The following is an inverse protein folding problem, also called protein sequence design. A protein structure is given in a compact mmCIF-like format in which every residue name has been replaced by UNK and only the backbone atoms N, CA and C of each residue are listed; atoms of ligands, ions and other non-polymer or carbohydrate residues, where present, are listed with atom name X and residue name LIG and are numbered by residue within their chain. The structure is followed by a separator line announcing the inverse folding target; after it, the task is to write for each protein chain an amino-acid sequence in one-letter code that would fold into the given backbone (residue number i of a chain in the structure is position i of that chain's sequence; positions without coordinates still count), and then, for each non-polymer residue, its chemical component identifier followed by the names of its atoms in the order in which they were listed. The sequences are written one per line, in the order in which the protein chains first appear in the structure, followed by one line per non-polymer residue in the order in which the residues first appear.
data_IF_692245893144
#
_entry.id   IF_692245893144
#
_cell.length_a   1.000
_cell.length_b   1.000
_cell.length_c   1.000
_cell.angle_alpha   90.00
_cell.angle_beta   90.00
_cell.angle_gamma   90.00
#
_symmetry.space_group_name_H-M   'P 1'
#
loop_
_entity.id
_entity.type
_entity.pdbx_description
1 polymer ?
#
# COMPACT_ATOMS: atom_id res chain seq x y z
N UNK A 1 9.38 40.15 -6.63
CA UNK A 1 9.95 40.96 -5.38
C UNK A 1 10.09 39.27 -4.94
N UNK A 2 11.78 38.95 -4.62
CA UNK A 2 12.30 37.43 -4.49
C UNK A 2 12.15 37.13 -2.93
N UNK A 3 11.32 38.77 -2.28
CA UNK A 3 11.74 38.01 -0.85
C UNK A 3 9.87 37.25 -0.58
N UNK A 4 8.91 37.34 -1.64
CA UNK A 4 7.42 36.75 -1.57
C UNK A 4 7.23 35.85 -2.24
N UNK A 5 8.49 35.13 -2.76
CA UNK A 5 8.34 33.65 -3.86
C UNK A 5 9.46 32.84 -2.96
N UNK A 6 9.27 32.65 -1.95
CA UNK A 6 10.42 31.36 -1.15
C UNK A 6 9.20 30.09 -0.57
N UNK A 7 9.71 29.65 -1.05
CA UNK A 7 9.09 27.90 -1.26
C UNK A 7 9.17 27.75 0.10
N UNK A 8 8.59 27.08 0.94
CA UNK A 8 8.52 26.47 2.12
C UNK A 8 9.88 25.44 2.24
N UNK A 9 11.32 25.87 2.94
CA UNK A 9 12.49 24.92 3.03
C UNK A 9 11.95 23.53 3.11
N UNK A 10 11.26 23.25 4.14
CA UNK A 10 10.35 21.77 4.91
C UNK A 10 9.86 21.26 4.00
N UNK A 11 8.78 21.62 3.47
CA UNK A 11 7.74 21.31 2.67
C UNK A 11 8.35 20.97 0.96
N UNK A 12 8.53 19.96 0.60
CA UNK A 12 8.90 19.44 -0.51
C UNK A 12 7.47 19.67 -1.29
N UNK A 13 8.22 21.00 -2.05
CA UNK A 13 7.27 21.41 -2.72
C UNK A 13 7.52 20.97 -4.03
N UNK A 14 5.92 21.23 -5.09
CA UNK A 14 5.39 20.58 -5.88
C UNK A 14 6.66 20.55 -7.09
N UNK A 15 7.78 20.65 -7.10
CA UNK A 15 8.76 20.70 -8.54
C UNK A 15 9.79 19.95 -7.84
N UNK A 16 10.34 18.38 -8.11
CA UNK A 16 11.34 17.61 -8.30
C UNK A 16 10.98 16.85 -7.48
N UNK A 17 10.13 15.87 -6.59
CA UNK A 17 9.86 14.75 -6.16
C UNK A 17 10.74 13.56 -6.85
N UNK A 18 10.88 12.65 -6.11
CA UNK A 18 11.14 11.33 -6.50
C UNK A 18 12.48 11.20 -7.82
N UNK A 19 13.00 12.65 -8.04
CA UNK A 19 14.19 12.32 -8.74
C UNK A 19 15.77 11.39 -8.31
N UNK A 20 15.49 10.96 -7.05
CA UNK A 20 16.75 9.92 -6.79
C UNK A 20 16.45 9.13 -6.01
N UNK A 21 16.86 7.83 -5.68
CA UNK A 21 16.70 6.33 -5.27
C UNK A 21 16.62 6.71 -3.67
N UNK A 22 17.26 6.84 -3.27
CA UNK A 22 17.46 7.97 -1.70
C UNK A 22 15.88 8.30 -1.72
N UNK A 23 15.00 9.15 -1.91
CA UNK A 23 13.95 9.43 -1.85
C UNK A 23 12.75 8.40 -2.15
N UNK A 24 13.01 7.66 -2.99
CA UNK A 24 11.84 6.24 -2.96
C UNK A 24 12.20 5.37 -1.64
N UNK A 25 13.72 5.08 -1.30
CA UNK A 25 13.95 4.24 -0.17
C UNK A 25 13.59 4.96 0.76
N UNK A 26 13.36 6.03 1.47
CA UNK A 26 12.81 6.40 2.33
C UNK A 26 11.08 6.65 2.63
N UNK A 27 10.70 6.44 1.80
CA UNK A 27 9.07 6.58 1.42
C UNK A 27 8.58 5.37 1.46
N UNK A 28 9.47 4.07 1.11
CA UNK A 28 9.59 2.90 1.07
C UNK A 28 9.58 2.18 2.47
N UNK A 29 10.54 2.63 3.19
CA UNK A 29 10.91 2.05 4.54
C UNK A 29 9.46 2.42 5.55
N UNK A 30 9.18 3.71 4.99
CA UNK A 30 7.92 3.95 5.99
C UNK A 30 6.39 2.63 6.04
N UNK A 31 6.06 2.28 4.89
CA UNK A 31 5.28 1.38 4.66
C UNK A 31 5.90 0.11 4.93
N UNK A 32 7.31 -0.77 5.65
CA UNK A 32 6.94 -1.76 6.40
C UNK A 32 6.26 -1.36 7.55
N UNK A 33 5.95 -0.25 8.20
CA UNK A 33 4.88 -0.45 9.10
C UNK A 33 3.31 -1.08 8.71
N UNK A 34 3.39 -1.04 7.63
CA UNK A 34 2.02 -2.01 7.67
C UNK A 34 1.97 -3.54 7.23
N UNK A 35 3.09 -4.31 8.24
CA UNK A 35 3.62 -5.35 7.60
C UNK A 35 3.07 -5.77 9.53
N UNK A 36 2.91 -7.04 10.11
CA UNK A 36 2.63 -7.21 11.28
C UNK A 36 3.66 -7.42 11.61
N UNK A 37 3.94 -6.69 13.03
CA UNK A 37 5.50 -6.89 13.90
C UNK A 37 4.28 -8.18 15.29
N UNK A 38 5.51 -8.44 16.27
CA UNK A 38 5.00 -9.39 17.43
C UNK A 38 4.19 -9.08 17.63
N UNK A 39 4.04 -7.58 17.90
CA UNK A 39 2.58 -7.31 18.82
C UNK A 39 1.22 -7.26 18.33
N UNK A 40 1.15 -7.33 17.04
CA UNK A 40 0.13 -7.56 16.45
C UNK A 40 0.02 -9.01 15.53
N UNK A 41 0.74 -9.63 16.54
CA UNK A 41 0.66 -11.39 16.23
C UNK A 41 0.02 -12.17 17.03
N UNK A 42 -1.01 -12.61 17.11
CA UNK A 42 -1.94 -13.11 18.37
C UNK A 42 -1.60 -14.49 18.15
N UNK A 43 -0.73 -15.10 18.59
CA UNK A 43 -0.23 -16.94 18.08
C UNK A 43 -1.78 -17.36 19.07
N UNK A 44 -1.88 -17.18 20.11
CA UNK A 44 -2.28 -17.63 20.88
C UNK A 44 -4.42 -17.61 20.85
N UNK A 45 -4.91 -16.51 20.33
CA UNK A 45 -6.14 -16.24 20.26
C UNK A 45 -6.88 -15.79 18.97
N UNK A 46 -5.75 -16.05 17.90
CA UNK A 46 -6.67 -15.88 16.78
C UNK A 46 -7.69 -16.92 16.25
N UNK A 47 -7.61 -18.19 16.89
CA UNK A 47 -8.18 -19.21 16.40
C UNK A 47 -9.28 -18.93 16.96
N UNK A 48 -9.54 -18.39 18.17
CA UNK A 48 -11.01 -18.28 19.31
C UNK A 48 -11.70 -18.06 18.54
N UNK A 49 -12.29 -17.45 16.57
CA UNK A 49 -12.94 -17.38 16.06
C UNK A 49 -12.84 -18.14 14.95
N UNK A 50 -12.76 -18.90 15.29
CA UNK A 50 -12.60 -20.95 14.18
C UNK A 50 -13.40 -22.02 14.74
N UNK A 51 -13.35 -23.01 14.54
CA UNK A 51 -14.53 -24.33 14.88
C UNK A 51 -12.86 -25.18 15.96
N UNK A 52 -11.72 -24.37 15.16
CA UNK A 52 -10.49 -25.24 15.79
C UNK A 52 -9.95 -24.56 17.40
N UNK A 53 -10.45 -23.99 18.21
CA UNK A 53 -10.39 -23.21 19.27
C UNK A 53 -11.35 -22.58 20.04
N UNK A 54 -11.60 -22.87 21.38
CA UNK A 54 -12.41 -22.04 22.18
C UNK A 54 -11.66 -20.73 23.39
N UNK A 55 -12.37 -19.88 23.26
CA UNK A 55 -11.93 -18.54 24.47
C UNK A 55 -12.32 -19.32 25.22
N UNK A 56 -12.37 -18.65 26.51
CA UNK A 56 -12.51 -18.31 28.12
C UNK A 56 -14.17 -17.59 28.47
N UNK A 57 -13.82 -16.63 26.89
CA UNK A 57 -15.07 -15.83 27.24
C UNK A 57 -15.95 -15.56 25.82
N UNK A 58 -16.95 -15.26 25.91
CA UNK A 58 -17.97 -15.22 24.88
C UNK A 58 -17.64 -14.71 23.78
N UNK A 59 -17.32 -15.15 22.85
CA UNK A 59 -16.90 -14.51 21.10
C UNK A 59 -18.25 -13.77 20.40
N UNK A 60 -18.30 -12.61 19.93
CA UNK A 60 -19.56 -12.01 19.42
C UNK A 60 -19.77 -12.66 18.02
N UNK A 61 -18.56 -12.89 17.19
CA UNK A 61 -18.42 -13.75 16.25
C UNK A 61 -19.69 -14.49 16.41
N UNK A 62 -19.76 -15.57 17.16
CA UNK A 62 -21.00 -17.05 17.31
C UNK A 62 -22.01 -16.04 17.67
N UNK A 63 -22.55 -14.99 18.03
CA UNK A 63 -23.45 -14.69 18.84
C UNK A 63 -24.52 -14.06 17.52
N UNK A 64 -25.97 -14.47 17.75
CA UNK A 64 -26.80 -13.69 16.16
C UNK A 64 -27.13 -12.11 16.81
N UNK A 65 -26.57 -11.41 15.67
CA UNK A 65 -27.21 -9.95 15.82
C UNK A 65 -25.75 -9.13 16.69
N UNK A 66 -24.91 -10.09 17.04
CA UNK A 66 -23.52 -9.47 17.26
C UNK A 66 -23.10 -8.29 16.44
N UNK A 67 -22.34 -9.05 15.27
CA UNK A 67 -21.45 -8.46 14.40
C UNK A 67 -22.38 -7.02 13.79
N UNK A 68 -21.73 -6.08 14.22
CA UNK A 68 -22.03 -4.84 13.99
C UNK A 68 -20.96 -3.85 12.65
N UNK A 69 -21.40 -3.21 12.16
CA UNK A 69 -20.28 -2.32 11.33
C UNK A 69 -19.91 -1.03 12.36
N UNK A 70 -18.76 -1.11 12.52
CA UNK A 70 -18.10 -0.29 12.91
C UNK A 70 -18.22 1.30 13.02
N UNK A 71 -18.64 2.16 14.31
CA UNK A 71 -19.02 3.32 13.66
C UNK A 71 -17.62 4.54 12.74
N UNK A 72 -16.47 3.69 13.47
CA UNK A 72 -15.07 4.54 13.31
C UNK A 72 -14.26 3.10 12.77
N UNK A 73 -12.79 3.91 11.84
CA UNK A 73 -11.91 2.65 12.05
C UNK A 73 -11.92 1.76 11.00
N UNK A 74 -13.01 2.11 10.12
CA UNK A 74 -13.10 0.47 9.01
C UNK A 74 -12.58 0.87 7.89
N UNK A 75 -11.90 2.33 7.59
CA UNK A 75 -10.92 2.67 6.97
C UNK A 75 -9.64 3.47 7.67
N UNK A 76 -8.77 2.19 7.37
CA UNK A 76 -7.17 2.70 7.60
C UNK A 76 -5.99 2.96 7.12
N UNK A 77 -6.19 2.23 5.98
CA UNK A 77 -4.48 2.34 5.21
C UNK A 77 -4.77 3.48 3.99
N UNK A 78 -5.96 4.33 4.42
CA UNK A 78 -6.10 5.09 3.37
C UNK A 78 -5.27 6.10 2.47
N UNK A 79 -4.50 6.70 4.13
CA UNK A 79 -3.34 7.62 3.48
C UNK A 79 -1.91 6.61 3.32
N UNK A 80 -1.87 5.11 3.35
CA UNK A 80 -0.73 4.65 2.54
C UNK A 80 -1.07 3.87 1.62
N UNK A 81 -2.14 4.40 0.99
CA UNK A 81 -3.02 3.87 -0.41
C UNK A 81 -2.52 5.05 -1.21
N UNK A 82 -2.86 6.08 -0.61
CA UNK A 82 -2.46 7.51 -1.83
C UNK A 82 -0.70 7.24 -1.95
N UNK A 83 -0.34 7.38 -0.57
CA UNK A 83 1.26 7.57 -0.87
C UNK A 83 1.87 6.73 -1.98
N UNK A 84 1.25 5.33 -1.90
CA UNK A 84 1.71 4.42 -2.85
C UNK A 84 1.27 4.79 -4.20
N UNK A 85 -0.23 5.26 -4.70
CA UNK A 85 -0.23 5.63 -5.98
C UNK A 85 0.98 7.26 -6.35
N UNK A 86 0.92 7.92 -5.30
CA UNK A 86 1.56 9.48 -5.39
C UNK A 86 2.97 8.54 -6.29
N UNK A 87 3.95 7.79 -5.48
CA UNK A 87 4.78 7.50 -5.58
C UNK A 87 4.71 6.79 -6.78
N UNK A 88 4.20 5.67 -7.10
CA UNK A 88 4.31 4.99 -8.82
C UNK A 88 3.90 6.13 -9.49
N UNK A 89 3.00 7.12 -9.78
CA UNK A 89 2.78 7.83 -10.58
C UNK A 89 3.49 8.94 -10.97
N UNK A 90 4.88 9.26 -9.58
CA UNK A 90 5.93 10.43 -10.29
C UNK A 90 6.85 9.70 -10.56
N UNK A 91 7.39 8.56 -10.32
CA UNK A 91 8.68 7.71 -10.58
C UNK A 91 9.01 7.27 -11.57
N UNK A 92 7.24 6.70 -12.16
CA UNK A 92 7.56 6.58 -13.58
C UNK A 92 7.12 7.76 -14.43
N UNK A 93 6.95 8.85 -14.37
CA UNK A 93 6.79 9.63 -14.88
C UNK A 93 8.21 10.55 -14.84
N UNK A 94 9.13 10.42 -13.93
CA UNK A 94 10.51 11.14 -13.83
C UNK A 94 11.89 10.18 -14.64
N UNK A 95 11.03 8.92 -14.64
CA UNK A 95 11.44 8.00 -15.51
C UNK A 95 11.50 8.50 -16.73
N UNK A 96 10.32 8.42 -17.23
CA UNK A 96 10.14 8.67 -18.66
C UNK A 96 10.58 10.75 -19.06
N UNK A 97 11.09 11.05 -18.12
CA UNK A 97 11.60 11.97 -18.44
C UNK A 97 12.92 11.94 -18.62
N UNK A 98 13.69 11.49 -18.03
CA UNK A 98 15.34 11.26 -17.33
C UNK A 98 15.55 12.23 -16.00
N UNK A 99 14.23 12.31 -14.97
CA UNK A 99 14.69 12.90 -14.31
C UNK A 99 15.19 12.14 -12.82
N UNK A 100 14.74 10.73 -12.99
CA UNK A 100 15.28 9.68 -12.07
C UNK A 100 16.07 8.65 -12.95
N UNK A 101 17.26 8.14 -12.57
CA UNK A 101 17.67 7.27 -13.36
C UNK A 101 17.35 5.90 -13.07
N UNK A 102 17.02 5.10 -14.37
CA UNK A 102 15.95 3.53 -14.27
C UNK A 102 17.24 2.42 -13.60
N UNK A 103 17.70 2.59 -12.30
CA UNK A 103 18.89 1.61 -12.18
C UNK A 103 17.91 0.34 -11.38
N UNK A 104 18.62 -0.68 -11.25
CA UNK A 104 18.22 -1.90 -10.33
C UNK A 104 17.37 -1.45 -9.05
N UNK A 105 18.24 -0.18 -8.28
CA UNK A 105 17.57 -0.05 -7.37
C UNK A 105 16.60 0.57 -7.21
N UNK A 106 16.36 1.65 -8.13
CA UNK A 106 14.98 2.33 -8.79
C UNK A 106 13.81 1.07 -8.61
N UNK A 107 14.48 0.57 -9.64
CA UNK A 107 13.36 -0.46 -9.64
C UNK A 107 12.84 -1.49 -8.83
N UNK A 108 13.86 -1.79 -8.03
CA UNK A 108 13.67 -2.38 -6.85
C UNK A 108 12.66 -1.39 -5.90
N UNK A 109 12.97 -0.64 -5.31
CA UNK A 109 11.74 0.60 -4.45
C UNK A 109 10.82 0.64 -5.27
N UNK A 110 10.43 0.71 -6.47
CA UNK A 110 8.89 0.82 -7.43
C UNK A 110 8.64 -0.83 -7.04
N UNK A 111 9.11 -1.28 -6.85
CA UNK A 111 8.14 -2.91 -6.99
C UNK A 111 8.14 -2.93 -5.55
N UNK A 112 8.72 -2.65 -4.49
CA UNK A 112 8.24 -3.12 -3.32
C UNK A 112 6.73 -1.63 -3.24
N UNK A 113 6.47 -0.60 -3.75
CA UNK A 113 5.63 0.07 -3.48
C UNK A 113 4.64 -0.63 -4.26
N UNK A 114 4.53 -1.28 -5.60
CA UNK A 114 3.29 -2.47 -6.07
C UNK A 114 3.36 -3.51 -5.13
N UNK A 115 4.27 -4.11 -4.40
CA UNK A 115 4.11 -5.21 -3.39
C UNK A 115 3.15 -4.50 -2.26
N UNK A 116 3.20 -3.25 -1.82
CA UNK A 116 2.37 -3.06 -0.47
C UNK A 116 1.25 -2.16 -1.40
N UNK A 117 0.64 -1.84 -2.31
CA UNK A 117 -0.19 -1.54 -2.83
C UNK A 117 -1.06 -2.64 -2.75
N UNK A 118 -0.43 -3.55 -3.37
CA UNK A 118 -1.47 -5.22 -3.19
C UNK A 118 -1.35 -6.07 -1.95
N UNK A 119 -0.89 -5.31 -1.14
CA UNK A 119 -0.63 -5.94 0.21
C UNK A 119 -1.82 -5.14 0.88
N UNK A 120 -2.71 -3.70 1.01
CA UNK A 120 -2.91 -2.95 1.14
C UNK A 120 -4.23 -3.60 0.68
N UNK A 121 -4.81 -3.66 -0.63
CA UNK A 121 -5.80 -3.92 -1.39
C UNK A 121 -6.28 -5.58 -1.13
N UNK A 122 -5.23 -6.79 -0.24
CA UNK A 122 -5.68 -7.93 0.18
C UNK A 122 -6.44 -8.19 1.18
N UNK A 123 -5.85 -6.57 1.96
CA UNK A 123 -6.16 -6.45 3.89
C UNK A 123 -7.80 -5.82 3.31
N UNK A 124 -8.10 -5.51 2.49
CA UNK A 124 -9.80 -4.55 2.18
C UNK A 124 -10.21 -5.78 1.82
N UNK A 125 -9.79 -6.56 0.67
CA UNK A 125 -10.15 -7.85 0.03
C UNK A 125 -10.70 -8.64 0.78
N UNK A 126 -10.57 -8.89 1.95
CA UNK A 126 -10.25 -10.14 3.02
C UNK A 126 -11.29 -9.47 3.88
N UNK A 127 -11.52 -7.85 4.10
CA UNK A 127 -12.86 -7.32 5.18
C UNK A 127 -13.92 -6.96 4.42
N UNK A 128 -14.00 -6.98 3.07
CA UNK A 128 -14.85 -6.02 2.85
C UNK A 128 -15.41 -6.89 1.35
N UNK A 129 -14.57 -7.43 0.55
CA UNK A 129 -14.94 -8.23 -0.63
C UNK A 129 -15.14 -6.89 -1.55
N UNK A 130 -16.16 -6.21 -1.95
CA UNK A 130 -15.92 -5.28 -3.03
C UNK A 130 -15.18 -4.24 -2.66
N UNK A 131 -14.15 -3.62 -3.22
CA UNK A 131 -13.42 -2.26 -2.77
C UNK A 131 -13.32 -1.51 -3.97
N UNK A 132 -12.86 0.20 -4.13
CA UNK A 132 -12.77 0.61 -4.86
C UNK A 132 -11.62 0.30 -5.60
N UNK A 133 -11.41 0.89 -6.79
CA UNK A 133 -9.51 0.66 -7.36
C UNK A 133 -9.16 1.69 -7.58
N UNK A 134 -8.41 2.56 -7.00
CA UNK A 134 -8.02 4.18 -7.18
C UNK A 134 -6.30 3.58 -7.62
N UNK A 135 -6.10 4.07 -8.49
CA UNK A 135 -4.72 4.20 -9.22
C UNK A 135 -4.04 5.43 -9.34
N UNK A 136 -4.39 6.65 -9.38
CA UNK A 136 -4.21 7.56 -9.30
C UNK A 136 -4.25 8.41 -8.33
N UNK A 137 -3.69 10.00 -7.87
CA UNK A 137 -4.03 10.77 -7.03
C UNK A 137 -5.31 10.97 -7.32
N UNK A 138 -6.10 11.71 -6.31
CA UNK A 138 -7.19 12.32 -6.11
C UNK A 138 -7.58 13.37 -5.74
N UNK A 139 -7.80 14.87 -6.65
CA UNK A 139 -7.69 16.37 -6.23
C UNK A 139 -8.78 16.47 -4.95
N UNK A 140 -8.65 16.85 -4.11
CA UNK A 140 -9.05 17.71 -2.98
C UNK A 140 -10.93 18.37 -3.51
N UNK A 141 -10.60 19.13 -5.04
CA UNK A 141 -11.51 19.91 -5.30
C UNK A 141 -12.48 19.55 -6.16
N UNK A 142 -11.92 18.06 -6.54
CA UNK A 142 -13.20 17.47 -7.75
C UNK A 142 -14.06 16.86 -6.89
N UNK A 143 -14.69 17.02 -6.25
CA UNK A 143 -15.92 16.11 -5.66
C UNK A 143 -16.75 14.96 -6.35
N UNK A 144 -16.85 15.31 -8.01
CA UNK A 144 -17.72 14.56 -9.32
C UNK A 144 -16.44 13.49 -8.98
N UNK A 145 -14.86 13.68 -9.72
CA UNK A 145 -14.68 12.55 -9.79
C UNK A 145 -14.18 12.07 -8.64
N UNK A 146 -14.06 12.20 -7.64
CA UNK A 146 -13.70 11.69 -6.60
C UNK A 146 -14.64 10.56 -5.55
N UNK A 147 -15.97 10.91 -5.93
CA UNK A 147 -16.86 9.86 -5.79
C UNK A 147 -17.36 8.89 -7.20
N UNK A 148 -17.10 9.24 -8.05
CA UNK A 148 -17.31 8.43 -9.25
C UNK A 148 -15.76 7.38 -9.00
N UNK A 149 -14.56 7.65 -8.59
CA UNK A 149 -13.44 7.27 -8.45
C UNK A 149 -13.36 6.12 -6.85
N UNK A 150 -14.29 6.70 -5.82
CA UNK A 150 -14.61 5.91 -4.87
C UNK A 150 -15.73 4.58 -5.08
N UNK A 151 -16.46 4.57 -6.35
CA UNK A 151 -17.45 3.17 -6.67
C UNK A 151 -16.79 2.06 -6.22
N UNK A 152 -17.54 0.91 -5.52
CA UNK A 152 -16.74 -0.41 -5.33
C UNK A 152 -16.91 -0.85 -6.47
N UNK A 153 -15.61 -1.73 -6.70
CA UNK A 153 -15.77 -2.84 -7.69
C UNK A 153 -15.93 -4.23 -7.51
N UNK A 154 -16.51 -5.33 -7.80
CA UNK A 154 -16.55 -6.22 -7.65
C UNK A 154 -15.39 -6.92 -7.11
N UNK A 155 -15.35 -8.24 -6.26
CA UNK A 155 -14.29 -9.00 -5.57
C UNK A 155 -13.24 -9.14 -6.22
N UNK A 156 -13.87 -9.95 -7.68
CA UNK A 156 -13.22 -10.74 -8.30
C UNK A 156 -12.19 -9.68 -9.27
N UNK A 157 -12.70 -8.48 -9.68
CA UNK A 157 -11.92 -7.31 -10.37
C UNK A 157 -11.02 -6.56 -9.12
N UNK A 158 -11.04 -6.65 -7.69
CA UNK A 158 -10.44 -6.43 -6.71
C UNK A 158 -9.02 -7.69 -6.63
N UNK A 159 -9.17 -8.55 -7.07
CA UNK A 159 -8.55 -9.81 -6.87
C UNK A 159 -7.46 -9.62 -7.77
N UNK A 160 -8.06 -9.25 -9.21
CA UNK A 160 -7.27 -9.49 -10.23
C UNK A 160 -6.03 -8.19 -10.38
N UNK A 161 -6.86 -7.07 -9.81
CA UNK A 161 -6.04 -6.05 -9.60
C UNK A 161 -4.82 -5.86 -8.55
N UNK A 162 -4.89 -6.32 -7.28
CA UNK A 162 -3.91 -7.63 -6.59
C UNK A 162 -2.69 -8.24 -7.23
N UNK A 163 -3.51 -9.10 -8.16
CA UNK A 163 -2.34 -9.51 -9.21
C UNK A 163 -1.53 -9.01 -10.04
N UNK A 164 -2.54 -8.28 -10.99
CA UNK A 164 -1.50 -7.18 -11.69
C UNK A 164 -0.53 -6.33 -10.63
N UNK A 165 -0.06 -5.89 -9.75
CA UNK A 165 0.46 -5.19 -8.83
C UNK A 165 1.52 -6.49 -8.32
N UNK A 166 1.09 -7.44 -7.84
CA UNK A 166 2.56 -8.50 -7.54
C UNK A 166 3.32 -9.01 -8.83
N UNK A 167 2.41 -8.75 -10.03
CA UNK A 167 3.21 -8.98 -11.01
C UNK A 167 4.32 -8.17 -11.39
N UNK A 168 3.65 -6.85 -11.19
CA UNK A 168 4.32 -5.92 -11.51
C UNK A 168 5.86 -5.50 -10.33
N UNK A 169 5.10 -6.00 -9.54
CA UNK A 169 6.31 -6.17 -8.16
C UNK A 169 7.13 -7.13 -8.58
N UNK A 170 7.26 -8.20 -8.92
CA UNK A 170 7.85 -9.59 -9.29
C UNK A 170 8.84 -9.10 -10.48
N UNK A 171 8.71 -8.57 -11.16
CA UNK A 171 9.19 -8.36 -12.37
C UNK A 171 10.37 -7.49 -11.98
N UNK A 172 10.03 -6.17 -11.35
CA UNK A 172 10.87 -5.38 -10.73
C UNK A 172 12.08 -5.64 -9.53
N UNK A 173 11.33 -6.53 -8.34
CA UNK A 173 12.05 -6.72 -7.61
C UNK A 173 13.32 -7.65 -7.72
N UNK A 174 14.32 -7.62 -6.63
CA UNK A 174 15.44 -8.46 -6.67
C UNK A 174 15.34 -9.63 -5.83
N UNK A 175 15.97 -10.68 -6.45
CA UNK A 175 16.16 -12.11 -5.73
C UNK A 175 16.59 -11.60 -4.18
N UNK A 176 16.02 -12.79 -3.48
CA UNK A 176 16.52 -13.07 -2.16
C UNK A 176 18.20 -13.08 -1.99
N UNK A 177 18.91 -13.26 -3.04
CA UNK A 177 20.48 -13.66 -3.11
C UNK A 177 21.12 -12.24 -3.00
N UNK A 178 20.19 -11.19 -3.45
CA UNK A 178 20.51 -10.04 -3.81
C UNK A 178 21.24 -9.18 -2.36
N UNK A 179 22.58 -8.29 -1.81
CA UNK A 179 22.45 -7.68 -0.58
C UNK A 179 21.33 -6.73 -0.42
N UNK A 180 21.29 -5.83 -1.26
CA UNK A 180 20.07 -4.75 -1.22
C UNK A 180 18.68 -4.89 -0.15
N UNK A 181 18.33 -6.80 -0.49
CA UNK A 181 17.23 -7.54 -0.32
C UNK A 181 17.65 -8.16 1.09
N UNK A 182 18.57 -8.39 1.74
CA UNK A 182 18.95 -8.86 3.04
C UNK A 182 17.84 -8.29 4.19
N UNK A 183 17.09 -7.13 4.56
CA UNK A 183 16.03 -6.39 5.42
C UNK A 183 14.83 -5.90 4.33
N UNK A 184 15.07 -6.40 3.30
CA UNK A 184 13.64 -5.53 2.50
C UNK A 184 13.29 -6.75 1.97
N UNK A 185 11.90 -6.63 1.02
CA UNK A 185 10.76 -7.48 0.55
C UNK A 185 11.85 -7.34 -0.79
N UNK A 186 12.36 -8.53 -1.41
CA UNK A 186 12.37 -9.78 -2.40
C UNK A 186 11.36 -10.63 -3.20
N UNK A 187 11.98 -10.64 -4.42
CA UNK A 187 11.21 -11.46 -5.26
C UNK A 187 10.55 -12.46 -4.95
N UNK A 188 10.89 -13.31 -4.29
CA UNK A 188 10.38 -14.42 -3.42
C UNK A 188 9.48 -14.42 -2.72
N UNK A 189 9.35 -13.41 -1.92
CA UNK A 189 8.38 -12.13 -0.73
C UNK A 189 7.37 -12.49 -1.45
N UNK A 190 7.11 -11.31 -2.92
CA UNK A 190 6.03 -11.39 -3.75
C UNK A 190 5.52 -12.56 -4.61
N UNK A 191 6.36 -13.89 -4.70
CA UNK A 191 5.66 -15.08 -5.01
C UNK A 191 5.11 -16.08 -4.05
N UNK A 192 5.70 -15.70 -2.77
CA UNK A 192 5.04 -16.19 -1.77
C UNK A 192 3.93 -15.63 -1.45
N UNK A 193 3.31 -14.29 -1.34
CA UNK A 193 2.01 -13.59 -1.34
C UNK A 193 1.16 -13.62 -2.24
#
# INVERSE_FOLDING_TARGET
NDFLDREPLTDNVNEGFFTEPSQLQAYCNKKYELLPDFKDTNLFTNDQTSDNQAGTDPVDFFLPQRIKVAATGSYNRQGHLRDCNRLLYYALENIQKGELEDTRETQQYIGEIYFFRAYIYFEYLRKFGDFPIIKSELSADDYAANVEANKRKPRNEVARFILEDLNEAIARLLPRSNNLTNHRLNRECAYLF
#
